data_IF_065496888615
#
_entry.id   IF_065496888615
#
_cell.length_a   1.000
_cell.length_b   1.000
_cell.length_c   1.000
_cell.angle_alpha   90.00
_cell.angle_beta   90.00
_cell.angle_gamma   90.00
#
_symmetry.space_group_name_H-M   'P 1'
#
loop_
_entity.id
_entity.type
_entity.pdbx_description
1 polymer ?
#
# COMPACT_ATOMS: atom_id res chain seq x y z
N UNK A 1 7.03 -5.65 -8.87
CA UNK A 1 6.11 -5.43 -9.80
C UNK A 1 5.09 -5.29 -8.70
N UNK A 2 4.37 -4.02 -9.28
CA UNK A 2 3.27 -3.47 -8.61
C UNK A 2 1.95 -4.11 -9.20
N UNK A 3 1.33 -4.90 -8.11
CA UNK A 3 -0.14 -5.53 -8.82
C UNK A 3 -1.58 -4.60 -8.65
N UNK A 4 -1.94 -4.15 -7.44
CA UNK A 4 -2.89 -3.30 -7.36
C UNK A 4 -2.60 -2.10 -6.29
N UNK A 5 -3.38 -1.00 -6.84
CA UNK A 5 -3.52 0.40 -5.88
C UNK A 5 -4.62 -0.14 -5.15
N UNK A 6 -4.94 0.07 -4.05
CA UNK A 6 -6.28 -0.07 -3.26
C UNK A 6 -6.63 1.16 -2.31
N UNK A 7 -7.01 2.05 -3.13
CA UNK A 7 -7.71 3.35 -1.98
C UNK A 7 -8.26 3.19 -0.57
N UNK A 8 -7.45 3.85 0.43
CA UNK A 8 -7.36 3.74 2.18
C UNK A 8 -7.91 5.41 2.40
N UNK A 9 -8.92 5.01 3.43
CA UNK A 9 -8.84 6.59 3.98
C UNK A 9 -9.68 7.11 3.48
N UNK A 10 -9.89 8.67 3.74
CA UNK A 10 -10.92 9.88 3.24
C UNK A 10 -9.83 10.74 2.49
N UNK A 11 -8.56 10.67 2.37
CA UNK A 11 -7.73 11.70 2.19
C UNK A 11 -6.93 11.46 0.85
N UNK A 12 -7.44 10.49 0.29
CA UNK A 12 -6.40 10.01 -1.12
C UNK A 12 -5.71 9.21 -1.02
N UNK A 13 -5.21 8.60 0.11
CA UNK A 13 -4.13 7.81 0.78
C UNK A 13 -4.08 6.69 -0.68
N UNK A 14 -3.22 5.96 -0.65
CA UNK A 14 -3.42 4.08 -1.46
C UNK A 14 -2.70 3.68 -0.63
N UNK A 15 -2.62 2.17 -0.96
CA UNK A 15 -1.50 0.95 -0.80
C UNK A 15 -1.78 0.00 -2.05
N UNK A 16 -0.23 -0.12 -2.04
CA UNK A 16 0.02 -0.43 -3.08
C UNK A 16 0.60 -1.79 -3.19
N UNK A 17 0.29 -2.93 -3.25
CA UNK A 17 1.05 -4.38 -3.33
C UNK A 17 2.31 -4.48 -4.29
N UNK A 18 3.13 -4.57 -3.56
CA UNK A 18 4.28 -5.21 -3.88
C UNK A 18 5.10 -5.83 -4.12
N UNK A 19 4.97 -7.08 -4.98
CA UNK A 19 5.65 -8.33 -5.07
C UNK A 19 6.19 -8.91 -6.09
N UNK A 20 6.51 -9.60 -6.53
CA UNK A 20 6.91 -10.83 -7.95
C UNK A 20 5.83 -11.65 -8.68
N UNK A 21 6.39 -11.66 -9.86
CA UNK A 21 5.05 -12.32 -10.82
C UNK A 21 5.46 -14.19 -10.50
N UNK A 22 4.74 -15.03 -10.04
CA UNK A 22 5.01 -16.52 -9.90
C UNK A 22 4.63 -16.89 -11.02
N UNK A 23 6.14 -17.70 -11.58
CA UNK A 23 6.26 -18.06 -13.24
C UNK A 23 5.32 -19.23 -13.20
N UNK A 24 5.22 -19.96 -12.54
CA UNK A 24 4.68 -21.33 -12.83
C UNK A 24 2.69 -21.06 -12.57
N UNK A 25 2.38 -20.29 -11.71
CA UNK A 25 0.72 -20.05 -11.60
C UNK A 25 0.59 -18.43 -12.23
N UNK A 26 1.26 -17.77 -12.64
CA UNK A 26 1.10 -17.01 -13.20
C UNK A 26 0.50 -15.33 -12.36
N UNK A 27 0.28 -15.62 -11.18
CA UNK A 27 -0.24 -14.94 -10.33
C UNK A 27 0.56 -13.92 -9.95
N UNK A 28 0.09 -13.01 -8.84
CA UNK A 28 1.39 -12.21 -8.12
C UNK A 28 1.34 -12.82 -6.92
N UNK A 29 2.88 -13.27 -6.46
CA UNK A 29 2.81 -13.45 -5.46
C UNK A 29 3.68 -11.63 -4.47
N UNK A 30 2.28 -11.27 -3.35
CA UNK A 30 2.43 -10.08 -2.56
C UNK A 30 3.23 -10.31 -1.31
N UNK A 31 4.38 -9.28 -1.37
CA UNK A 31 5.26 -9.91 -0.14
C UNK A 31 4.99 -8.72 0.69
N UNK A 32 4.96 -7.17 0.16
CA UNK A 32 4.47 -6.44 1.53
C UNK A 32 3.40 -5.51 0.90
N UNK A 33 3.16 -4.51 1.06
CA UNK A 33 2.23 -3.45 0.46
C UNK A 33 3.01 -2.09 0.97
N UNK A 34 3.31 -0.95 0.51
CA UNK A 34 3.77 0.37 0.65
C UNK A 34 2.52 1.15 0.26
N UNK A 35 2.73 2.49 1.01
CA UNK A 35 1.76 3.62 1.58
C UNK A 35 1.95 4.62 0.37
N UNK A 36 1.37 4.75 -0.62
CA UNK A 36 1.50 6.13 -1.15
C UNK A 36 0.86 7.31 -0.53
N UNK A 37 1.34 8.67 -0.51
CA UNK A 37 0.35 9.45 -0.48
C UNK A 37 -0.90 10.32 -1.69
N UNK A 38 -1.36 10.92 -1.31
CA UNK A 38 -2.38 11.33 -1.92
C UNK A 38 -2.01 12.45 -3.55
N UNK A 39 -0.51 13.09 -3.25
CA UNK A 39 0.49 13.11 -4.27
C UNK A 39 1.44 12.38 -5.02
N UNK A 40 1.18 10.88 -4.25
CA UNK A 40 1.71 9.91 -5.28
C UNK A 40 3.67 9.33 -5.06
N UNK A 41 3.46 10.14 -3.74
CA UNK A 41 4.90 9.91 -3.53
C UNK A 41 5.05 8.71 -2.44
N UNK A 42 5.50 7.75 -1.80
CA UNK A 42 5.54 6.33 -1.30
C UNK A 42 6.19 6.94 0.17
N UNK A 43 5.34 6.59 1.02
CA UNK A 43 6.06 6.54 2.61
C UNK A 43 7.46 5.69 2.66
N UNK A 44 8.05 6.02 3.30
CA UNK A 44 9.14 4.71 3.93
C UNK A 44 8.87 3.81 4.59
N UNK A 45 8.80 2.70 3.75
CA UNK A 45 8.55 1.24 4.88
C UNK A 45 7.92 -0.17 4.17
N UNK A 46 7.92 -0.95 4.58
CA UNK A 46 6.93 -2.06 4.04
C UNK A 46 6.30 -2.16 5.02
N UNK A 47 5.09 -2.58 4.74
CA UNK A 47 3.89 -3.24 5.51
C UNK A 47 3.21 -4.63 5.11
N UNK A 48 2.42 -4.95 6.35
CA UNK A 48 1.16 -5.83 5.97
C UNK A 48 -0.08 -4.42 5.53
N UNK A 49 -1.36 -5.41 5.16
CA UNK A 49 -2.31 -5.07 5.04
C UNK A 49 -2.74 -4.45 5.83
N UNK A 50 -2.87 -4.81 7.36
CA UNK A 50 -3.48 -4.36 7.93
C UNK A 50 -2.72 -3.22 9.06
N UNK A 51 -1.19 -3.39 8.46
CA UNK A 51 -0.14 -2.07 8.95
C UNK A 51 -0.97 -1.17 7.95
N UNK A 52 -0.64 -1.11 6.67
CA UNK A 52 -1.00 -0.13 6.17
C UNK A 52 -2.30 0.77 6.38
N UNK A 53 -2.96 0.09 6.62
CA UNK A 53 -4.66 0.58 6.60
C UNK A 53 -4.46 1.36 8.05
N UNK A 54 -3.98 1.27 9.40
CA UNK A 54 -3.97 1.19 10.43
C UNK A 54 -3.03 2.54 10.73
N UNK A 55 -1.77 3.12 9.25
CA UNK A 55 -0.68 3.65 9.50
C UNK A 55 -1.57 4.89 8.56
N UNK A 56 -2.93 4.85 7.29
CA UNK A 56 -3.28 5.73 7.24
C UNK A 56 -4.22 6.44 8.07
N UNK A 57 -4.68 5.53 8.98
CA UNK A 57 -5.70 6.13 9.91
C UNK A 57 -5.47 6.99 10.81
N UNK A 58 -4.18 6.45 11.23
CA UNK A 58 -3.14 7.34 11.86
C UNK A 58 -2.38 8.46 11.29
N UNK A 59 -2.31 8.89 10.17
CA UNK A 59 -2.00 10.13 9.33
C UNK A 59 -3.00 11.05 9.27
N UNK A 60 -4.29 10.50 9.21
CA UNK A 60 -5.56 11.40 9.07
C UNK A 60 -6.15 11.60 9.95
N UNK A 61 -6.01 11.02 11.70
CA UNK A 61 -6.12 11.38 12.41
C UNK A 61 -5.17 12.60 12.91
N UNK A 62 -3.94 12.30 12.57
CA UNK A 62 -3.19 13.48 12.56
C UNK A 62 -3.48 14.50 11.98
N UNK A 63 -3.54 15.12 10.70
CA UNK A 63 -3.97 16.25 10.23
C UNK A 63 -2.54 16.27 8.93
N UNK A 64 -1.90 14.72 9.00
CA UNK A 64 -1.08 14.82 7.94
C UNK A 64 -1.46 14.88 6.07
#
# INVERSE_FOLDING_TARGET
>A
MIGNAIAWGQTGYSIIEEGELNRQTWALDVHHYLVARPNGQNLPGRFTLEEAKRKIEALEAAGD
#
